data_IF_196393951999
#
_entry.id   IF_196393951999
#
_cell.length_a   1.000
_cell.length_b   1.000
_cell.length_c   1.000
_cell.angle_alpha   90.00
_cell.angle_beta   90.00
_cell.angle_gamma   90.00
#
_symmetry.space_group_name_H-M   'P 1'
#
loop_
_entity.id
_entity.type
_entity.pdbx_description
1 polymer ?
#
# COMPACT_ATOMS: atom_id res chain seq x y z
N UNK A 1 15.64 -14.98 6.45
CA UNK A 1 16.11 -14.26 6.04
C UNK A 1 15.71 -12.39 5.81
N UNK A 2 16.55 -11.47 6.41
CA UNK A 2 15.82 -10.32 6.72
C UNK A 2 15.69 -9.00 5.60
N UNK A 3 15.87 -9.97 4.31
CA UNK A 3 16.42 -8.95 3.34
C UNK A 3 15.12 -9.15 1.93
N UNK A 4 14.27 -9.97 2.37
CA UNK A 4 13.20 -10.12 1.65
C UNK A 4 12.80 -8.53 -0.07
N UNK A 5 13.08 -7.64 1.50
CA UNK A 5 12.59 -6.02 0.28
C UNK A 5 13.38 -5.72 0.04
N UNK A 6 14.79 -5.71 0.58
CA UNK A 6 15.74 -4.93 -0.31
C UNK A 6 16.01 -3.99 -1.20
N UNK A 7 15.90 -2.75 -1.34
CA UNK A 7 16.00 -2.29 -2.58
C UNK A 7 14.63 -1.68 -3.01
N UNK A 8 13.61 -1.70 -2.09
CA UNK A 8 12.31 -1.86 -2.28
C UNK A 8 11.73 -0.58 -1.30
N UNK A 9 10.98 0.50 -1.88
CA UNK A 9 10.70 1.50 -0.81
C UNK A 9 8.86 1.07 -1.05
N UNK A 10 8.38 1.35 0.25
CA UNK A 10 7.13 1.14 0.27
C UNK A 10 6.28 2.41 0.94
N UNK A 11 5.42 2.77 0.35
CA UNK A 11 4.52 3.78 0.86
C UNK A 11 3.28 3.07 1.73
N UNK A 12 3.50 3.71 3.21
CA UNK A 12 1.93 3.03 4.11
C UNK A 12 1.39 3.72 4.33
N UNK A 13 -0.21 3.51 4.45
CA UNK A 13 -1.07 4.56 4.43
C UNK A 13 -2.06 4.03 5.88
N UNK A 14 -2.23 4.21 6.84
CA UNK A 14 -2.63 3.66 7.82
C UNK A 14 -2.85 5.09 9.05
N UNK A 15 -3.85 4.99 9.54
CA UNK A 15 -4.49 6.25 10.40
C UNK A 15 -4.12 5.58 12.05
N UNK A 16 -4.24 4.67 11.99
CA UNK A 16 -4.22 3.11 13.54
C UNK A 16 -2.60 3.71 13.55
N UNK A 17 -2.17 4.51 14.94
CA UNK A 17 -1.07 4.20 15.20
C UNK A 17 0.07 3.06 15.61
N UNK A 18 -0.96 1.83 15.95
CA UNK A 18 -0.16 0.50 16.53
C UNK A 18 -0.13 0.16 15.02
N UNK A 19 -1.36 -0.07 14.60
CA UNK A 19 -1.05 -1.24 13.18
C UNK A 19 -0.20 -0.40 12.19
N UNK A 20 0.06 0.79 11.98
CA UNK A 20 1.56 1.74 11.35
C UNK A 20 2.25 1.37 11.69
N UNK A 21 2.82 1.71 12.86
CA UNK A 21 4.04 0.91 13.60
C UNK A 21 4.55 -0.36 13.58
N UNK A 22 3.46 -0.89 13.31
CA UNK A 22 3.80 -2.72 12.92
C UNK A 22 4.22 -2.77 11.83
N UNK A 23 3.47 -2.31 10.86
CA UNK A 23 3.75 -2.35 9.59
C UNK A 23 5.26 -1.84 8.91
N UNK A 24 5.94 -0.45 10.18
CA UNK A 24 6.80 -0.34 9.26
C UNK A 24 7.70 -1.08 10.50
N UNK A 25 7.93 -1.74 11.41
CA UNK A 25 8.96 -2.49 11.43
C UNK A 25 9.32 -3.59 11.16
N UNK A 26 7.84 -4.57 10.68
CA UNK A 26 7.66 -5.18 10.00
C UNK A 26 8.73 -5.36 8.63
N UNK A 27 8.11 -4.21 7.68
CA UNK A 27 8.86 -4.16 6.44
C UNK A 27 10.47 -4.01 6.41
N UNK A 28 10.07 -2.59 7.16
CA UNK A 28 11.77 -2.28 7.83
C UNK A 28 12.83 -3.88 7.91
N UNK A 29 12.55 -4.51 8.28
CA UNK A 29 12.98 -5.77 9.35
C UNK A 29 13.45 -6.92 8.15
N UNK A 30 12.66 -6.40 6.95
CA UNK A 30 12.67 -7.01 5.74
C UNK A 30 13.83 -6.26 4.41
N UNK A 31 14.54 -5.18 4.93
CA UNK A 31 15.04 -4.73 4.25
C UNK A 31 13.83 -3.16 3.54
N UNK A 32 13.37 -3.23 3.62
CA UNK A 32 12.53 -1.97 2.41
C UNK A 32 12.80 -0.76 3.51
N UNK A 33 12.72 0.38 2.58
CA UNK A 33 12.93 1.43 2.53
C UNK A 33 11.16 1.95 2.79
N UNK A 34 10.73 2.25 4.25
CA UNK A 34 9.31 2.49 4.61
C UNK A 34 8.96 4.23 4.56
N UNK A 35 7.83 4.38 4.67
CA UNK A 35 7.88 5.96 4.28
C UNK A 35 6.41 5.94 5.44
N UNK A 36 5.83 6.33 6.41
CA UNK A 36 4.60 5.70 6.75
C UNK A 36 3.96 7.19 7.31
N UNK A 37 2.52 6.70 6.86
CA UNK A 37 1.34 8.53 6.58
C UNK A 37 0.25 7.77 7.08
N UNK A 38 -0.58 8.75 7.66
CA UNK A 38 -1.93 8.44 8.26
C UNK A 38 -3.11 9.27 7.80
N UNK A 39 -2.98 9.99 6.63
CA UNK A 39 -3.88 10.19 5.37
C UNK A 39 -3.44 10.63 4.34
N UNK A 40 -4.81 10.67 3.33
CA UNK A 40 -4.54 10.49 2.09
C UNK A 40 -3.87 12.18 1.60
N UNK A 41 -3.77 12.85 2.61
CA UNK A 41 -2.68 14.23 1.82
C UNK A 41 -1.12 14.25 2.21
N UNK A 42 -1.43 13.60 3.21
CA UNK A 42 -0.04 13.20 3.81
C UNK A 42 0.90 11.93 2.49
N UNK A 43 -0.60 11.14 2.28
CA UNK A 43 0.52 9.88 1.65
C UNK A 43 0.65 10.46 -0.23
N UNK A 44 -0.41 11.41 -0.63
CA UNK A 44 -0.01 12.41 -1.57
C UNK A 44 0.87 12.97 -1.32
N UNK A 45 1.54 13.62 -0.70
CA UNK A 45 2.38 14.89 -0.61
C UNK A 45 3.34 13.85 -0.68
N UNK A 46 3.97 12.50 -0.03
CA UNK A 46 4.82 11.74 -0.16
C UNK A 46 4.93 10.50 -1.40
N UNK A 47 3.76 10.60 -2.08
CA UNK A 47 3.74 9.88 -2.81
C UNK A 47 4.37 11.18 -4.04
N UNK A 48 4.02 12.63 -4.51
CA UNK A 48 4.97 13.11 -5.30
C UNK A 48 6.31 13.28 -5.16
N UNK A 49 6.83 13.40 -3.96
CA UNK A 49 8.52 13.62 -2.99
C UNK A 49 9.11 12.21 -3.72
N UNK A 50 8.98 11.19 -2.79
CA UNK A 50 9.52 9.98 -3.28
C UNK A 50 9.14 8.59 -4.04
N UNK A 51 7.68 8.81 -4.76
CA UNK A 51 7.26 8.06 -5.99
C UNK A 51 7.84 6.53 -5.71
N UNK A 52 7.08 5.86 -4.24
CA UNK A 52 7.29 4.56 -3.90
C UNK A 52 7.55 3.32 -5.08
N UNK A 53 7.89 1.67 -4.65
CA UNK A 53 8.01 0.72 -5.32
C UNK A 53 6.88 0.08 -5.21
N UNK A 54 5.71 0.44 -4.01
CA UNK A 54 4.35 -0.40 -3.88
C UNK A 54 4.05 0.47 -2.83
N UNK A 55 2.41 0.30 -3.12
CA UNK A 55 1.65 1.41 -1.70
C UNK A 55 1.17 0.29 -0.91
N UNK A 56 1.04 0.47 0.49
CA UNK A 56 0.01 -0.81 1.07
C UNK A 56 -0.97 0.47 2.00
N UNK A 57 -2.12 0.31 1.50
CA UNK A 57 -2.92 0.92 2.80
C UNK A 57 -4.08 0.44 2.96
N UNK A 58 -4.95 1.29 3.93
CA UNK A 58 -6.29 0.62 4.63
C UNK A 58 -6.98 1.86 3.72
N UNK A 59 -7.85 0.59 3.33
CA UNK A 59 -9.18 1.73 2.75
C UNK A 59 -10.72 1.85 3.69
N UNK A 60 -10.40 1.12 5.15
CA UNK A 60 -11.17 0.96 6.44
C UNK A 60 -11.25 2.06 7.36
N UNK A 61 -10.57 3.58 7.15
CA UNK A 61 -10.13 4.13 8.37
C UNK A 61 -11.39 5.09 8.13
N UNK A 62 -12.00 5.78 9.60
CA UNK A 62 -13.01 6.50 9.29
C UNK A 62 -13.13 7.96 8.72
N UNK A 63 -11.60 8.17 8.42
CA UNK A 63 -11.40 10.14 8.02
C UNK A 63 -10.70 10.04 6.63
N UNK A 64 -11.05 8.48 6.36
CA UNK A 64 -9.92 8.14 5.41
C UNK A 64 -10.73 8.02 4.14
N UNK A 65 -10.56 8.37 2.64
CA UNK A 65 -11.31 7.76 1.72
C UNK A 65 -10.10 6.82 0.44
N UNK A 66 -10.28 5.39 1.01
CA UNK A 66 -8.63 4.67 0.01
C UNK A 66 -9.26 4.63 -1.23
N UNK A 67 -10.77 4.82 -1.75
CA UNK A 67 -11.02 4.91 -3.18
C UNK A 67 -10.68 6.11 -3.67
N UNK A 68 -10.62 7.56 -2.77
CA UNK A 68 -10.03 8.64 -3.23
C UNK A 68 -8.80 9.04 -3.59
N UNK A 69 -7.88 8.29 -2.40
CA UNK A 69 -6.43 8.45 -2.34
C UNK A 69 -5.76 7.60 -3.91
N UNK A 70 -6.22 6.15 -4.19
CA UNK A 70 -6.17 5.07 -5.37
C UNK A 70 -6.46 6.06 -6.66
N UNK A 71 -7.46 7.06 -6.92
CA UNK A 71 -7.64 7.92 -7.97
C UNK A 71 -7.12 8.87 -8.27
N UNK A 72 -6.40 9.34 -7.03
CA UNK A 72 -5.33 10.75 -7.62
C UNK A 72 -4.40 9.98 -7.40
N UNK A 73 -3.90 8.78 -6.87
CA UNK A 73 -2.27 7.97 -7.40
C UNK A 73 -2.69 7.57 -8.72
N UNK A 74 -4.10 7.28 -8.84
CA UNK A 74 -3.95 6.73 -10.62
C UNK A 74 -3.70 7.79 -11.98
N UNK A 75 -4.25 9.03 -10.86
CA UNK A 75 -4.00 10.18 -12.04
C UNK A 75 -2.48 10.38 -12.47
N UNK A 76 -1.63 10.53 -11.27
CA UNK A 76 -0.62 11.03 -11.23
C UNK A 76 0.04 9.90 -12.42
N UNK A 77 -0.20 8.51 -11.95
CA UNK A 77 0.29 7.13 -12.88
C UNK A 77 0.35 7.70 -14.18
N UNK A 78 -0.93 8.08 -14.30
CA UNK A 78 -1.47 8.61 -16.13
C UNK A 78 -0.37 9.22 -16.64
N UNK A 79 -0.24 10.48 -15.94
CA UNK A 79 0.75 11.61 -15.77
C UNK A 79 2.50 10.99 -17.06
N UNK A 80 2.69 10.28 -15.41
CA UNK A 80 4.03 9.86 -15.70
C UNK A 80 3.95 8.56 -16.18
N UNK A 81 3.60 7.88 -16.96
CA UNK A 81 3.01 6.96 -17.81
C UNK A 81 3.85 5.23 -16.95
N UNK A 82 3.79 5.49 -16.25
CA UNK A 82 4.13 4.35 -14.99
C UNK A 82 3.28 3.61 -13.69
N UNK A 83 2.65 2.82 -14.03
CA UNK A 83 1.83 2.16 -12.52
C UNK A 83 2.72 1.99 -10.69
N UNK A 84 2.21 2.45 -10.20
CA UNK A 84 2.66 1.91 -9.08
C UNK A 84 1.65 1.19 -8.33
N UNK A 85 2.49 -0.42 -8.12
CA UNK A 85 1.00 -0.99 -7.16
C UNK A 85 0.79 -1.05 -5.59
N UNK A 86 -0.92 -1.12 -5.59
CA UNK A 86 -0.78 -0.67 -4.75
C UNK A 86 -1.94 -2.35 -4.14
N UNK A 87 -1.84 -2.01 -2.71
CA UNK A 87 -2.59 -3.10 -1.84
C UNK A 87 -3.10 -2.64 -1.04
N UNK A 88 -4.55 -3.22 -0.66
CA UNK A 88 -5.19 -2.83 -0.55
C UNK A 88 -5.65 -3.23 1.09
N UNK A 89 -5.26 -2.57 2.41
CA UNK A 89 -6.09 -3.99 3.47
C UNK A 89 -7.12 -3.20 3.56
N UNK A 90 -8.13 -4.53 4.05
CA UNK A 90 -9.24 -4.21 4.70
C UNK A 90 -9.79 -5.05 5.82
N UNK A 91 -10.60 -4.83 6.37
CA UNK A 91 -11.75 -5.59 7.23
C UNK A 91 -12.91 -6.06 6.05
N UNK A 92 -13.08 -5.47 5.20
CA UNK A 92 -14.23 -6.07 4.39
C UNK A 92 -13.76 -7.34 3.80
N UNK A 93 -14.26 -8.62 3.65
CA UNK A 93 -14.10 -9.86 3.18
C UNK A 93 -15.15 -10.23 2.09
N UNK A 94 -16.27 -9.81 1.77
CA UNK A 94 -17.13 -9.60 0.87
C UNK A 94 -16.35 -10.05 -0.91
N UNK A 95 -16.75 -11.03 -1.47
CA UNK A 95 -16.76 -10.80 -2.91
C UNK A 95 -16.91 -9.31 -3.98
N UNK A 96 -17.69 -8.60 -3.04
CA UNK A 96 -18.61 -7.50 -3.84
C UNK A 96 -17.54 -6.68 -3.40
N UNK A 97 -16.74 -6.92 -2.17
CA UNK A 97 -15.70 -5.51 -1.63
C UNK A 97 -14.82 -5.63 -2.35
N UNK A 98 -14.25 -6.80 -2.25
CA UNK A 98 -13.08 -7.56 -3.31
C UNK A 98 -13.10 -6.80 -4.54
N UNK A 99 -14.05 -6.88 -5.57
CA UNK A 99 -14.28 -6.07 -6.83
C UNK A 99 -14.18 -4.63 -6.59
N UNK A 100 -14.97 -4.26 -5.62
CA UNK A 100 -14.86 -3.12 -5.37
C UNK A 100 -13.42 -2.23 -5.66
N UNK A 101 -12.54 -2.95 -4.70
CA UNK A 101 -11.11 -2.39 -4.28
C UNK A 101 -10.58 -2.47 -5.51
N UNK A 102 -10.52 -3.91 -6.67
CA UNK A 102 -9.65 -3.64 -7.61
C UNK A 102 -10.47 -2.94 -9.00
N UNK A 103 -11.42 -2.65 -8.81
CA UNK A 103 -11.55 -1.81 -9.94
C UNK A 103 -11.64 -0.41 -9.70
N UNK A 104 -11.70 -0.14 -8.27
CA UNK A 104 -10.62 1.65 -8.26
C UNK A 104 -9.62 1.55 -8.78
N UNK A 105 -8.77 0.82 -8.66
CA UNK A 105 -7.15 0.54 -8.59
C UNK A 105 -6.17 0.03 -8.23
N UNK A 106 -6.66 -1.13 -7.00
CA UNK A 106 -5.84 -1.36 -6.03
C UNK A 106 -5.64 -2.70 -7.01
N UNK A 107 -4.46 -3.16 -6.99
CA UNK A 107 -3.53 -4.50 -7.80
C UNK A 107 -3.95 -5.90 -7.07
N UNK A 108 -3.95 -5.54 -5.56
CA UNK A 108 -4.56 -6.90 -4.68
C UNK A 108 -5.11 -6.20 -3.62
N UNK A 109 -6.27 -6.63 -3.44
CA UNK A 109 -7.16 -6.99 -1.53
C UNK A 109 -6.66 -7.96 -1.03
N UNK A 110 -6.43 -7.42 0.41
CA UNK A 110 -5.98 -8.31 1.73
C UNK A 110 -6.84 -7.81 2.71
N UNK A 111 -7.50 -9.21 3.26
CA UNK A 111 -8.16 -9.06 4.48
C UNK A 111 -7.60 -8.99 5.60
N UNK A 112 -7.93 -7.95 6.85
CA UNK A 112 -7.63 -8.17 8.00
C UNK A 112 -8.44 -8.86 8.83
N UNK A 113 -7.43 -9.72 9.97
CA UNK A 113 -5.85 -9.74 9.97
C UNK A 113 -5.10 -10.16 8.86
N UNK A 114 -4.20 -9.58 8.40
CA UNK A 114 -3.28 -10.26 7.05
C UNK A 114 -2.24 -11.18 7.68
N UNK A 115 -1.33 -11.71 7.33
CA UNK A 115 -0.64 -13.09 7.63
C UNK A 115 0.39 -12.16 6.76
N UNK A 116 1.79 -11.75 8.22
CA UNK A 116 3.28 -10.97 7.71
C UNK A 116 3.72 -11.26 6.52
N UNK A 117 4.05 -12.73 6.52
CA UNK A 117 4.81 -13.91 5.49
C UNK A 117 3.97 -13.55 4.14
N UNK A 118 3.14 -13.42 4.17
CA UNK A 118 2.20 -13.35 2.74
C UNK A 118 2.34 -11.84 2.46
N UNK A 119 2.14 -10.79 3.00
CA UNK A 119 1.99 -9.43 2.52
C UNK A 119 3.32 -9.00 2.08
N UNK A 120 4.73 -9.42 2.90
CA UNK A 120 5.94 -9.29 2.59
C UNK A 120 6.59 -10.13 0.88
N UNK A 121 5.52 -11.33 0.70
CA UNK A 121 5.74 -12.06 -0.66
C UNK A 121 4.93 -11.17 -1.73
N UNK A 122 3.87 -10.42 -1.33
CA UNK A 122 2.98 -9.88 -2.48
C UNK A 122 3.72 -8.44 -2.80
N UNK A 123 4.28 -8.23 -1.78
CA UNK A 123 5.04 -6.48 -2.21
C UNK A 123 6.24 -7.00 -2.78
N UNK A 124 6.89 -8.41 -2.96
CA UNK A 124 8.44 -8.44 -3.33
C UNK A 124 7.46 -8.56 -5.01
N UNK A 125 6.67 -9.62 -4.76
CA UNK A 125 6.32 -9.87 -5.96
C UNK A 125 5.61 -8.73 -7.23
N UNK A 126 4.88 -7.63 -6.48
CA UNK A 126 4.58 -6.37 -6.93
C UNK A 126 5.48 -5.49 -7.46
N UNK A 127 6.46 -5.42 -6.53
CA UNK A 127 7.33 -4.38 -7.28
C UNK A 127 8.64 -5.02 -8.00
N UNK A 128 8.89 -6.33 -7.80
CA UNK A 128 9.32 -7.24 -9.59
C UNK A 128 8.62 -7.05 -10.49
N UNK A 129 7.33 -6.85 -10.60
CA UNK A 129 6.30 -6.91 -12.13
C UNK A 129 6.24 -5.55 -11.94
N UNK A 130 6.27 -4.86 -11.64
CA UNK A 130 6.05 -3.05 -12.03
C UNK A 130 7.25 -2.53 -12.18
N UNK A 131 8.05 -2.97 -11.79
CA UNK A 131 9.64 -2.25 -12.25
C UNK A 131 9.27 -1.10 -13.28
#
# INVERSE_FOLDING_TARGET
>A
MNDGLKGISVLVVEDDDDTRELLKVLLETQGAAVTTTASVQEALSAYDQSRPNVIVADIGMPDYNGYTLIGRVRARDREKGKIVPAIALTAFTTAIDRDTVLSAGFQVHMPKPFEPSRLISIIADLAAKYR
#
